data_IF_672426264467
#
_entry.id   IF_672426264467
#
_cell.length_a   1.000
_cell.length_b   1.000
_cell.length_c   1.000
_cell.angle_alpha   90.00
_cell.angle_beta   90.00
_cell.angle_gamma   90.00
#
_symmetry.space_group_name_H-M   'P 1'
#
loop_
_entity.id
_entity.type
_entity.pdbx_description
1 polymer ?
#
# COMPACT_ATOMS: atom_id res chain seq x y z
N UNK A 1 -4.21 -10.79 -15.31
CA UNK A 1 -3.01 -9.33 -16.06
C UNK A 1 -3.56 -8.19 -15.12
N UNK A 2 -3.23 -7.58 -14.45
CA UNK A 2 -3.60 -5.96 -14.61
C UNK A 2 -2.34 -5.47 -14.57
N UNK A 3 -2.43 -5.26 -15.94
CA UNK A 3 -0.85 -4.37 -16.47
C UNK A 3 -2.36 -3.07 -17.31
N UNK A 4 -2.19 -2.08 -16.67
CA UNK A 4 -3.23 -0.95 -17.63
C UNK A 4 -2.21 -0.18 -18.43
N UNK A 5 -2.35 -0.47 -19.40
CA UNK A 5 -1.79 0.37 -20.71
C UNK A 5 -1.35 2.03 -20.44
N UNK A 6 -0.26 2.46 -20.35
CA UNK A 6 0.19 3.65 -19.66
C UNK A 6 -0.66 5.06 -21.05
N UNK A 7 -1.37 5.67 -19.98
CA UNK A 7 -1.61 7.06 -21.11
C UNK A 7 -0.35 7.78 -21.82
N UNK A 8 -0.25 8.36 -22.83
CA UNK A 8 1.15 8.77 -23.33
C UNK A 8 1.00 10.54 -22.72
N UNK A 9 0.93 10.31 -21.23
CA UNK A 9 0.71 12.48 -21.29
C UNK A 9 2.73 12.58 -19.92
N UNK A 10 2.78 11.37 -19.49
CA UNK A 10 4.47 11.13 -19.24
C UNK A 10 4.81 12.80 -18.30
N UNK A 11 3.95 13.30 -17.40
CA UNK A 11 4.67 14.06 -16.47
C UNK A 11 4.32 14.03 -15.03
N UNK A 12 4.96 13.17 -14.35
CA UNK A 12 4.78 12.83 -12.83
C UNK A 12 5.93 11.53 -12.48
N UNK A 13 7.35 12.06 -12.63
CA UNK A 13 8.28 10.60 -12.22
C UNK A 13 8.09 10.11 -11.17
N UNK A 14 8.20 9.08 -10.52
CA UNK A 14 8.73 8.53 -9.56
C UNK A 14 9.54 7.51 -10.11
N UNK A 15 10.70 7.31 -9.31
CA UNK A 15 12.04 6.94 -9.61
C UNK A 15 11.88 5.35 -10.34
N UNK A 16 11.06 4.39 -10.58
CA UNK A 16 11.06 3.39 -11.12
C UNK A 16 10.00 3.73 -12.03
N UNK A 17 9.41 4.79 -12.46
CA UNK A 17 8.90 5.10 -14.26
C UNK A 17 7.26 4.22 -14.47
N UNK A 18 7.07 3.40 -13.60
CA UNK A 18 5.87 2.48 -14.35
C UNK A 18 4.29 3.19 -13.44
N UNK A 19 3.60 2.97 -13.88
CA UNK A 19 1.89 3.26 -13.27
C UNK A 19 1.23 2.49 -12.76
N UNK A 20 0.77 2.64 -11.48
CA UNK A 20 0.63 1.91 -11.15
C UNK A 20 -1.36 2.07 -10.73
N UNK A 21 -2.64 1.62 -10.67
CA UNK A 21 -3.68 1.18 -9.98
C UNK A 21 -3.69 1.11 -8.64
N UNK A 22 -3.91 1.66 -8.01
CA UNK A 22 -4.40 1.40 -6.25
C UNK A 22 -5.52 1.21 -5.95
N UNK A 23 -6.82 0.23 -5.74
CA UNK A 23 -8.24 0.56 -5.86
C UNK A 23 -8.23 0.84 -4.54
N UNK A 24 -9.33 1.98 -4.40
CA UNK A 24 -9.73 2.57 -2.88
C UNK A 24 -10.80 2.09 -2.10
N UNK A 25 -10.67 1.30 -1.30
CA UNK A 25 -11.90 1.01 -0.53
C UNK A 25 -13.05 2.08 -0.26
N UNK A 26 -14.39 1.64 0.21
CA UNK A 26 -15.30 2.33 0.40
C UNK A 26 -15.08 3.98 1.87
N UNK A 27 -13.64 3.68 2.66
CA UNK A 27 -13.94 4.11 3.34
C UNK A 27 -12.30 5.56 2.89
N UNK A 28 -11.51 4.86 2.53
CA UNK A 28 -10.66 5.58 1.91
C UNK A 28 -11.23 6.76 1.00
N UNK A 29 -12.21 6.39 0.19
CA UNK A 29 -13.25 7.02 -0.81
C UNK A 29 -13.30 8.30 0.17
N UNK A 30 -14.52 7.72 1.28
CA UNK A 30 -14.85 8.66 2.09
C UNK A 30 -14.41 9.61 2.67
N UNK A 31 -13.07 9.29 3.13
CA UNK A 31 -12.19 10.51 3.78
C UNK A 31 -11.47 11.40 2.89
N UNK A 32 -11.39 10.92 1.46
CA UNK A 32 -10.67 11.65 0.21
C UNK A 32 -11.83 12.91 0.14
N UNK A 33 -13.36 12.56 -0.15
CA UNK A 33 -14.63 13.39 -0.37
C UNK A 33 -14.59 14.27 0.97
N UNK A 34 -14.09 14.29 2.00
CA UNK A 34 -14.08 14.99 2.92
C UNK A 34 -13.16 16.08 3.42
N UNK A 35 -11.89 16.15 2.27
CA UNK A 35 -10.51 16.75 2.41
C UNK A 35 -11.20 17.96 1.98
N UNK A 36 -10.46 18.90 2.80
CA UNK A 36 -11.47 20.19 2.19
C UNK A 36 -10.43 20.77 1.10
N UNK A 37 -9.29 19.88 1.18
CA UNK A 37 -7.81 20.54 0.27
C UNK A 37 -7.59 19.52 -0.66
N UNK A 38 -6.99 19.96 -1.90
CA UNK A 38 -6.48 19.05 -2.60
C UNK A 38 -4.95 18.11 -2.52
N UNK A 39 -4.69 17.06 -1.79
CA UNK A 39 -3.36 16.43 -1.82
C UNK A 39 -2.31 16.67 -2.54
N UNK A 40 -2.63 16.87 -4.43
CA UNK A 40 -2.41 16.88 -5.07
C UNK A 40 -1.21 17.45 -5.57
N UNK A 41 -1.00 18.86 -5.37
CA UNK A 41 -0.52 20.23 -5.68
C UNK A 41 0.44 20.75 -4.18
N UNK A 42 0.67 20.06 -3.33
CA UNK A 42 1.34 20.22 -2.03
C UNK A 42 3.19 19.59 -2.54
N UNK A 43 4.05 19.94 -2.34
CA UNK A 43 4.98 19.19 -2.08
C UNK A 43 5.32 18.36 -0.80
N UNK A 44 5.86 17.44 -1.35
CA UNK A 44 6.08 16.46 -0.46
C UNK A 44 6.44 15.95 0.89
N UNK A 45 7.19 17.02 1.12
CA UNK A 45 7.48 17.29 2.25
C UNK A 45 6.79 18.26 3.27
N UNK A 46 6.08 18.79 2.64
CA UNK A 46 4.56 19.06 3.14
C UNK A 46 3.49 18.35 3.77
N UNK A 47 3.46 17.01 2.99
CA UNK A 47 2.35 15.84 3.41
C UNK A 47 3.39 15.82 4.88
N UNK A 48 4.72 15.08 4.79
CA UNK A 48 5.23 14.80 5.81
C UNK A 48 5.23 15.10 6.87
N UNK A 49 5.53 16.47 7.12
CA UNK A 49 5.63 17.50 7.91
C UNK A 49 4.05 17.71 8.83
N UNK A 50 3.06 17.96 7.75
CA UNK A 50 1.48 17.81 8.34
C UNK A 50 1.46 16.18 9.39
N UNK A 51 1.81 15.36 8.85
CA UNK A 51 1.63 14.09 8.90
C UNK A 51 2.41 14.17 10.27
N UNK A 52 3.51 14.50 10.52
CA UNK A 52 4.26 14.05 11.73
C UNK A 52 3.68 15.10 13.06
N UNK A 53 3.44 16.34 12.23
CA UNK A 53 2.34 16.94 13.25
C UNK A 53 1.16 16.28 13.95
N UNK A 54 0.33 15.84 12.77
CA UNK A 54 -0.86 15.12 12.88
C UNK A 54 -0.55 13.83 14.57
N UNK A 55 0.11 13.09 13.63
CA UNK A 55 0.94 11.86 14.40
C UNK A 55 0.92 12.17 15.97
N UNK A 56 1.68 12.87 16.10
CA UNK A 56 2.20 14.19 17.62
C UNK A 56 0.54 14.32 18.05
N UNK A 57 -0.13 14.91 17.71
CA UNK A 57 -1.30 14.78 18.39
C UNK A 57 -2.59 13.85 18.74
N UNK A 58 -2.00 12.82 17.65
CA UNK A 58 -2.87 11.41 18.53
C UNK A 58 -2.19 10.71 19.29
N UNK A 59 -0.54 11.09 19.53
CA UNK A 59 0.26 10.35 20.63
C UNK A 59 0.44 9.07 19.90
N UNK A 60 0.61 9.41 18.17
CA UNK A 60 1.23 7.89 17.49
C UNK A 60 2.50 8.28 16.96
N UNK A 61 3.82 7.32 17.12
CA UNK A 61 4.92 7.50 16.03
C UNK A 61 4.76 7.16 14.84
N UNK A 62 5.76 7.47 14.18
CA UNK A 62 6.33 7.21 12.85
C UNK A 62 6.04 8.15 10.97
N UNK A 63 5.90 8.03 10.22
CA UNK A 63 5.97 8.39 8.78
C UNK A 63 5.14 8.11 8.55
N UNK A 64 4.62 8.85 6.58
CA UNK A 64 4.36 7.94 5.92
C UNK A 64 4.51 6.74 5.56
N UNK A 65 5.80 6.22 5.45
CA UNK A 65 6.31 5.09 4.89
C UNK A 65 5.87 4.01 5.91
N UNK A 66 5.45 4.26 7.21
CA UNK A 66 4.75 3.09 8.04
C UNK A 66 3.54 3.18 7.59
N UNK A 67 2.61 4.02 6.93
CA UNK A 67 1.27 3.89 7.03
C UNK A 67 1.44 2.75 5.62
N UNK A 68 2.34 2.83 4.94
CA UNK A 68 2.94 1.85 3.62
C UNK A 68 3.18 0.41 4.25
N UNK A 69 3.49 0.15 5.20
CA UNK A 69 3.91 -1.08 5.90
C UNK A 69 3.06 -1.53 6.48
N UNK A 70 1.92 -1.00 7.06
CA UNK A 70 0.69 -0.95 7.95
C UNK A 70 0.04 -1.74 6.82
N UNK A 71 -0.13 -0.42 5.53
CA UNK A 71 -1.37 -1.51 4.70
C UNK A 71 -0.96 -2.73 3.65
N UNK A 72 0.84 -2.99 4.03
CA UNK A 72 1.09 -4.10 3.75
C UNK A 72 0.55 -5.48 4.46
N UNK A 73 1.20 -5.39 5.72
CA UNK A 73 0.86 -5.74 6.94
C UNK A 73 -0.54 -6.70 6.81
N UNK A 74 -1.48 -5.61 7.06
CA UNK A 74 -2.72 -5.52 6.76
C UNK A 74 -3.44 -6.65 5.05
N UNK A 75 -2.94 -6.35 4.46
CA UNK A 75 -3.51 -7.28 3.42
C UNK A 75 -2.87 -8.70 3.47
N UNK A 76 -1.73 -8.65 4.26
CA UNK A 76 -1.33 -9.83 4.42
C UNK A 76 -1.66 -10.62 5.10
N UNK A 77 -2.03 -10.24 6.57
CA UNK A 77 -3.01 -10.56 7.83
C UNK A 77 -4.28 -11.00 7.25
N UNK A 78 -4.92 -10.33 6.08
CA UNK A 78 -6.26 -10.58 5.88
C UNK A 78 -6.13 -11.89 4.30
N UNK A 79 -5.05 -12.75 4.67
CA UNK A 79 -4.85 -14.07 3.52
C UNK A 79 -4.36 -13.44 2.21
N UNK A 80 -4.70 -12.19 1.85
CA UNK A 80 -4.23 -11.16 0.19
C UNK A 80 -2.66 -12.40 -0.21
N UNK A 81 -2.65 -12.63 -1.44
CA UNK A 81 -1.49 -13.26 -1.36
C UNK A 81 -0.34 -12.70 -2.02
N UNK A 82 0.87 -12.64 -1.72
CA UNK A 82 2.34 -11.86 -1.51
C UNK A 82 2.31 -11.06 -3.21
N UNK A 83 1.95 -11.77 -3.84
CA UNK A 83 2.23 -11.21 -5.24
C UNK A 83 1.08 -10.13 -5.42
N UNK A 84 -0.04 -9.96 -5.10
CA UNK A 84 -0.77 -9.18 -5.09
C UNK A 84 -0.09 -7.65 -3.90
N UNK A 85 0.08 -7.90 -3.36
CA UNK A 85 0.66 -7.28 -1.77
C UNK A 85 1.49 -6.32 -2.91
N UNK A 86 2.96 -7.24 -3.61
CA UNK A 86 3.80 -6.66 -4.20
C UNK A 86 3.49 -5.55 -5.02
N UNK A 87 2.48 -5.74 -6.03
CA UNK A 87 1.97 -5.17 -7.13
C UNK A 87 1.24 -3.98 -6.05
N UNK A 88 0.32 -4.30 -5.42
CA UNK A 88 0.04 -2.80 -5.08
C UNK A 88 0.92 -2.10 -4.20
N UNK A 89 1.98 -2.37 -3.91
CA UNK A 89 2.83 -1.71 -2.96
C UNK A 89 3.72 -1.25 -3.96
N UNK A 90 4.25 -1.59 -5.11
CA UNK A 90 4.85 -1.19 -5.98
C UNK A 90 6.31 -1.78 -5.51
N UNK A 91 6.79 -3.04 -5.16
CA UNK A 91 8.34 -3.38 -5.15
C UNK A 91 8.80 -3.49 -6.11
N UNK A 92 9.82 -3.32 -6.78
CA UNK A 92 10.49 -4.02 -7.99
C UNK A 92 10.34 -4.87 -7.78
N UNK A 93 11.40 -5.15 -6.56
CA UNK A 93 11.81 -7.38 -6.22
C UNK A 93 10.21 -7.56 -5.41
N UNK A 94 10.27 -9.01 -5.50
CA UNK A 94 9.55 -9.80 -5.26
C UNK A 94 9.77 -10.09 -3.32
N UNK A 95 11.68 -10.60 -3.54
CA UNK A 95 12.29 -10.54 -2.09
C UNK A 95 11.94 -9.85 -1.17
N UNK A 96 11.86 -8.13 -1.43
CA UNK A 96 11.79 -7.15 -0.96
C UNK A 96 10.41 -7.46 -0.03
N UNK A 97 8.67 -8.11 -0.34
CA UNK A 97 8.33 -8.25 0.32
C UNK A 97 7.78 -9.72 0.83
N UNK A 98 8.67 -10.55 0.53
CA UNK A 98 9.00 -12.06 0.95
C UNK A 98 9.18 -11.80 2.25
N UNK A 99 10.48 -10.80 2.07
CA UNK A 99 11.54 -10.78 3.56
C UNK A 99 10.19 -9.98 4.70
N UNK A 100 9.63 -8.87 4.02
CA UNK A 100 9.10 -8.25 5.14
C UNK A 100 7.77 -9.02 5.56
N UNK A 101 6.79 -9.45 4.92
CA UNK A 101 5.44 -9.46 5.38
C UNK A 101 5.40 -11.16 5.10
N UNK A 102 6.26 -11.97 4.64
CA UNK A 102 5.63 -13.28 4.82
C UNK A 102 5.01 -14.07 6.21
N UNK A 103 6.13 -13.12 7.15
CA UNK A 103 5.44 -14.21 8.60
C UNK A 103 4.33 -13.58 8.80
N UNK A 104 3.49 -12.77 8.38
CA UNK A 104 2.36 -12.31 8.65
C UNK A 104 1.29 -13.35 7.75
N UNK A 105 1.33 -14.44 7.08
CA UNK A 105 0.24 -14.98 6.81
C UNK A 105 -0.27 -15.93 7.54
N UNK A 106 -1.59 -15.93 7.58
CA UNK A 106 -2.98 -16.68 8.51
C UNK A 106 -2.52 -17.66 8.72
N UNK A 107 -1.95 -18.71 7.88
CA UNK A 107 -2.10 -20.24 8.13
C UNK A 107 -0.58 -20.69 8.44
N UNK A 108 -1.05 -22.02 9.01
CA UNK A 108 0.57 -22.93 9.00
C UNK A 108 -0.17 -24.11 7.86
N UNK A 109 1.06 -24.85 7.45
CA UNK A 109 1.05 -25.96 6.04
C UNK A 109 -0.05 -27.26 6.77
N UNK A 110 -0.72 -27.02 7.59
CA UNK A 110 -1.59 -27.69 7.92
C UNK A 110 -3.44 -27.48 7.51
N UNK A 111 -3.70 -25.72 7.74
CA UNK A 111 -4.47 -25.44 7.45
C UNK A 111 -4.76 -25.33 5.65
N UNK A 112 -3.37 -25.28 5.26
CA UNK A 112 -3.22 -25.00 3.60
C UNK A 112 -3.63 -26.49 3.15
N UNK A 113 -3.14 -27.56 3.09
CA UNK A 113 -3.43 -28.92 3.25
C UNK A 113 -5.18 -29.20 3.20
N UNK A 114 -5.68 -28.68 4.36
CA UNK A 114 -6.74 -28.50 4.45
C UNK A 114 -8.15 -28.55 3.50
N UNK A 115 -7.90 -27.32 2.69
CA UNK A 115 -8.22 -26.88 1.64
C UNK A 115 -8.07 -27.60 0.51
N UNK A 116 -7.45 -28.58 -0.21
CA UNK A 116 -7.36 -29.85 -0.96
C UNK A 116 -8.82 -30.81 -0.89
N UNK A 117 -9.27 -30.23 -2.48
CA UNK A 117 -10.54 -30.96 -2.25
C UNK A 117 -9.99 -31.74 -3.90
N UNK A 118 -9.54 -32.99 -3.51
CA UNK A 118 -9.48 -34.28 -4.57
C UNK A 118 -9.69 -35.38 -4.28
#
# INVERSE_FOLDING_TARGET
MIESEPDETGSGRTKSGKWREVPLNRYARCALRRLPDRLIDVHKDTISDWFAADARKAGIGGSLHRLRHTFCAHLVMAGVPLRRVQVLAGHADYATTEKYYAHLTPQGDEAAVKHLRF
#
